data_IF_944831201227
#
_entry.id   IF_944831201227
#
_cell.length_a   1.000
_cell.length_b   1.000
_cell.length_c   1.000
_cell.angle_alpha   90.00
_cell.angle_beta   90.00
_cell.angle_gamma   90.00
#
_symmetry.space_group_name_H-M   'P 1'
#
loop_
_entity.id
_entity.type
_entity.pdbx_description
1 polymer ?
#
# COMPACT_ATOMS: atom_id res chain seq x y z
N UNK A 1 -7.42 -8.36 4.79
CA UNK A 1 -9.33 -7.65 5.70
C UNK A 1 -8.90 -8.45 6.74
N UNK A 2 -9.09 -9.59 7.33
CA UNK A 2 -9.13 -10.10 8.77
C UNK A 2 -7.99 -9.79 9.90
N UNK A 3 -6.75 -9.42 8.52
CA UNK A 3 -5.65 -8.91 9.64
C UNK A 3 -5.62 -7.62 9.86
N UNK A 4 -6.60 -6.58 8.68
CA UNK A 4 -6.47 -5.19 9.26
C UNK A 4 -7.56 -4.90 10.52
N UNK A 5 -8.76 -5.88 10.43
CA UNK A 5 -10.07 -5.43 11.33
C UNK A 5 -9.13 -6.21 12.70
N UNK A 6 -8.70 -7.31 13.04
CA UNK A 6 -8.38 -7.43 14.27
C UNK A 6 -6.62 -6.63 14.79
N UNK A 7 -6.20 -6.04 13.98
CA UNK A 7 -4.82 -4.68 14.00
C UNK A 7 -5.86 -3.51 14.54
N UNK A 8 -7.02 -3.51 14.53
CA UNK A 8 -7.90 -1.87 15.09
C UNK A 8 -8.20 -1.23 13.58
N UNK A 9 -7.66 -1.58 12.72
CA UNK A 9 -8.03 -0.17 11.30
C UNK A 9 -9.73 -0.21 11.51
N UNK A 10 -10.08 0.88 10.41
CA UNK A 10 -11.32 1.10 10.21
C UNK A 10 -11.61 0.01 9.50
N UNK A 11 -12.99 0.02 9.30
CA UNK A 11 -14.05 -0.99 8.74
C UNK A 11 -13.86 -1.01 7.23
N UNK A 12 -13.19 -1.88 6.75
CA UNK A 12 -12.71 -1.81 5.22
C UNK A 12 -14.05 -1.93 4.37
N UNK A 13 -14.02 -0.34 3.01
CA UNK A 13 -14.97 -0.44 2.44
C UNK A 13 -14.37 -0.88 0.72
N UNK A 14 -15.15 -2.11 0.51
CA UNK A 14 -14.90 -2.52 -0.67
C UNK A 14 -15.40 -2.27 -2.20
N UNK A 15 -14.09 -1.66 -2.74
CA UNK A 15 -15.25 -1.40 -4.55
C UNK A 15 -15.11 -2.38 -5.03
N UNK A 16 -16.11 -2.33 -6.19
CA UNK A 16 -15.99 -3.38 -7.23
C UNK A 16 -16.38 -4.83 -7.25
N UNK A 17 -16.69 -4.73 -5.42
CA UNK A 17 -17.51 -6.64 -5.39
C UNK A 17 -18.86 -6.62 -6.53
N UNK A 18 -18.73 -8.09 -6.54
CA UNK A 18 -19.87 -8.56 -7.78
C UNK A 18 -19.53 -7.87 -9.14
N UNK A 19 -19.06 -6.92 -9.24
CA UNK A 19 -18.84 -6.16 -10.78
C UNK A 19 -17.65 -6.78 -12.18
N UNK A 20 -18.31 -7.45 -13.29
CA UNK A 20 -17.54 -7.65 -13.94
C UNK A 20 -16.12 -6.38 -14.19
N UNK A 21 -15.08 -6.66 -14.69
CA UNK A 21 -14.14 -5.85 -14.60
C UNK A 21 -13.77 -5.22 -15.37
N UNK A 22 -14.15 -5.79 -16.32
CA UNK A 22 -14.36 -5.18 -17.63
C UNK A 22 -15.54 -4.02 -18.11
N UNK A 23 -16.75 -4.30 -17.68
CA UNK A 23 -18.20 -3.65 -17.84
C UNK A 23 -17.58 -2.29 -16.62
N UNK A 24 -17.30 -3.10 -15.72
CA UNK A 24 -16.41 -1.79 -14.20
C UNK A 24 -15.25 -1.02 -15.01
N UNK A 25 -14.64 -1.05 -15.58
CA UNK A 25 -13.56 -0.65 -16.27
C UNK A 25 -14.14 0.84 -16.98
N UNK A 26 -15.18 -0.08 -18.02
CA UNK A 26 -15.78 0.46 -19.13
C UNK A 26 -14.84 0.49 -20.75
N UNK A 27 -13.25 0.31 -20.61
CA UNK A 27 -12.89 -0.20 -21.90
C UNK A 27 -12.13 -0.96 -22.33
N UNK A 28 -12.18 -1.52 -23.18
CA UNK A 28 -11.64 -3.06 -23.95
C UNK A 28 -9.91 -3.36 -22.86
N UNK A 29 -9.61 -3.92 -21.87
CA UNK A 29 -8.33 -3.74 -21.66
C UNK A 29 -8.07 -4.62 -20.73
N UNK A 30 -7.33 -4.92 -19.61
CA UNK A 30 -6.96 -5.95 -18.37
C UNK A 30 -7.66 -5.50 -17.28
N UNK A 31 -8.36 -6.33 -16.38
CA UNK A 31 -9.03 -6.48 -15.32
C UNK A 31 -8.93 -5.43 -14.81
N UNK A 32 -7.46 -5.12 -14.15
CA UNK A 32 -6.80 -4.15 -12.98
C UNK A 32 -7.51 -2.99 -13.51
N UNK A 33 -7.41 -2.40 -15.00
CA UNK A 33 -8.32 -1.09 -15.07
C UNK A 33 -9.44 -0.38 -14.10
N UNK A 34 -10.41 -1.82 -13.64
CA UNK A 34 -11.43 -1.50 -13.13
C UNK A 34 -10.83 -0.61 -11.52
N UNK A 35 -9.72 -0.91 -11.23
CA UNK A 35 -9.10 -0.52 -9.97
C UNK A 35 -9.02 1.03 -9.83
N UNK A 36 -9.03 1.70 -10.96
CA UNK A 36 -9.29 2.82 -11.13
C UNK A 36 -10.45 3.85 -11.04
N UNK A 37 -11.06 3.20 -11.81
CA UNK A 37 -12.74 3.86 -11.54
C UNK A 37 -13.52 3.53 -10.05
N UNK A 38 -13.05 2.31 -9.22
CA UNK A 38 -13.46 1.97 -8.38
C UNK A 38 -12.61 2.94 -7.50
N UNK A 39 -11.58 3.10 -7.12
CA UNK A 39 -11.06 4.19 -6.66
C UNK A 39 -11.75 5.54 -6.67
N UNK A 40 -11.81 5.79 -7.82
CA UNK A 40 -12.12 7.21 -8.08
C UNK A 40 -13.63 7.73 -8.08
N UNK A 41 -14.23 6.24 -7.92
CA UNK A 41 -15.74 6.53 -8.26
C UNK A 41 -16.50 6.74 -6.47
N UNK A 42 -15.33 5.52 -5.49
CA UNK A 42 -15.53 5.79 -3.81
C UNK A 42 -14.76 7.34 -3.77
N UNK A 43 -13.87 7.58 -4.08
CA UNK A 43 -13.86 8.98 -3.55
C UNK A 43 -14.30 10.28 -4.28
N UNK A 44 -15.05 10.10 -5.56
CA UNK A 44 -15.93 10.77 -5.89
C UNK A 44 -17.30 11.32 -4.80
N UNK A 45 -17.95 9.93 -4.34
CA UNK A 45 -19.26 9.69 -4.07
C UNK A 45 -17.98 10.25 -2.49
N UNK A 46 -18.03 9.78 -1.81
CA UNK A 46 -17.33 10.12 -0.34
C UNK A 46 -16.97 11.39 -0.34
N UNK A 47 -16.39 12.03 -1.14
CA UNK A 47 -16.10 13.21 -0.64
C UNK A 47 -17.35 14.41 -1.60
N UNK A 48 -18.27 13.58 -1.88
CA UNK A 48 -19.67 14.45 -2.39
C UNK A 48 -20.41 15.60 -1.04
N UNK A 49 -21.02 16.83 -1.36
CA UNK A 49 -21.92 17.34 -0.61
C UNK A 49 -22.94 16.44 0.00
N UNK A 50 -23.64 15.63 -0.82
CA UNK A 50 -24.62 14.61 0.06
C UNK A 50 -24.35 13.57 0.49
N UNK A 51 -23.04 12.96 0.35
CA UNK A 51 -22.43 12.32 0.93
C UNK A 51 -23.04 11.98 2.34
N UNK A 52 -23.25 10.61 2.66
CA UNK A 52 -23.92 10.33 4.08
C UNK A 52 -22.88 10.83 5.17
N UNK A 53 -23.36 11.30 6.38
CA UNK A 53 -22.20 11.89 7.74
C UNK A 53 -21.44 10.49 8.45
N UNK A 54 -22.21 9.55 8.29
CA UNK A 54 -21.42 8.40 8.24
C UNK A 54 -19.96 7.84 7.87
N UNK A 55 -20.21 7.94 6.50
CA UNK A 55 -19.34 7.35 5.48
C UNK A 55 -18.70 8.60 4.89
N UNK A 56 -19.15 9.44 5.03
CA UNK A 56 -18.81 11.31 4.28
C UNK A 56 -17.21 11.24 4.83
N UNK A 57 -16.51 11.71 4.02
CA UNK A 57 -14.45 11.97 3.61
C UNK A 57 -14.92 13.62 3.69
N UNK A 58 -13.74 14.55 4.07
CA UNK A 58 -13.01 15.71 3.87
C UNK A 58 -12.10 15.68 3.30
N UNK A 59 -12.00 16.27 2.49
CA UNK A 59 -10.36 16.59 1.13
C UNK A 59 -9.46 16.23 2.37
N UNK A 60 -8.66 16.76 3.49
CA UNK A 60 -7.90 16.39 4.01
C UNK A 60 -7.60 14.69 4.78
N UNK A 61 -9.05 13.95 5.12
CA UNK A 61 -9.03 12.67 5.59
C UNK A 61 -8.11 11.81 5.11
N UNK A 62 -7.39 10.76 6.00
CA UNK A 62 -6.36 10.23 5.27
C UNK A 62 -7.17 8.42 4.78
N UNK A 63 -6.82 8.39 3.57
CA UNK A 63 -7.68 6.99 3.05
C UNK A 63 -6.10 6.38 2.58
N UNK A 64 -6.74 4.65 2.70
CA UNK A 64 -5.51 3.84 2.43
C UNK A 64 -6.11 2.82 1.29
N UNK A 65 -6.06 3.01 0.44
CA UNK A 65 -5.84 1.77 -0.96
C UNK A 65 -5.30 0.88 -0.92
N UNK A 66 -5.82 -0.61 -0.77
CA UNK A 66 -4.74 -1.52 -0.62
C UNK A 66 -5.67 -2.99 -1.15
N UNK A 67 -4.72 -3.55 -1.73
CA UNK A 67 -5.24 -4.81 -2.96
C UNK A 67 -5.88 -6.14 -1.84
N UNK A 68 -7.11 -6.19 -2.17
CA UNK A 68 -7.47 -7.08 -1.81
C UNK A 68 -7.33 -8.47 -1.33
N UNK A 69 -6.43 -9.18 -2.37
CA UNK A 69 -6.25 -10.31 -2.44
C UNK A 69 -5.21 -11.17 -1.67
N UNK A 70 -3.85 -10.09 -1.95
CA UNK A 70 -2.97 -10.66 -1.28
C UNK A 70 -1.77 -9.51 -0.15
N UNK A 71 -2.52 -8.60 0.41
CA UNK A 71 -2.00 -8.27 0.98
C UNK A 71 -2.73 -8.01 2.48
N UNK A 72 -1.11 -8.26 3.50
CA UNK A 72 -1.43 -8.36 5.02
C UNK A 72 -1.07 -7.59 5.49
N UNK A 73 -1.63 -7.07 6.96
CA UNK A 73 -1.81 -5.87 7.70
C UNK A 73 -0.95 -6.89 8.80
N UNK A 74 0.35 -6.33 9.49
CA UNK A 74 1.22 -6.78 10.58
C UNK A 74 1.44 -5.63 11.38
N UNK A 75 1.38 -4.24 11.88
CA UNK A 75 1.25 -3.49 12.48
C UNK A 75 0.12 -2.92 12.96
N UNK A 76 -0.38 -2.18 14.07
CA UNK A 76 -1.13 -1.37 14.07
C UNK A 76 -1.72 -0.04 13.59
N UNK A 77 -2.51 0.33 13.03
CA UNK A 77 -2.88 2.23 12.60
C UNK A 77 -2.04 3.00 12.87
N UNK A 78 -1.68 3.08 14.32
CA UNK A 78 -0.94 3.77 14.79
C UNK A 78 0.90 4.09 14.41
N UNK A 79 0.84 3.04 14.07
CA UNK A 79 2.19 2.92 13.90
C UNK A 79 2.53 3.45 11.97
N UNK A 80 1.38 3.01 11.24
CA UNK A 80 1.17 3.10 9.83
C UNK A 80 0.90 4.80 9.72
N UNK A 81 0.42 5.35 10.65
CA UNK A 81 0.37 6.73 10.29
C UNK A 81 1.19 7.72 11.14
N UNK A 82 2.12 7.18 11.98
CA UNK A 82 3.31 7.92 12.27
C UNK A 82 4.06 7.99 10.77
N UNK A 83 4.62 6.71 10.57
CA UNK A 83 5.27 6.17 9.51
C UNK A 83 5.04 7.22 7.72
N UNK A 84 3.34 7.34 7.60
CA UNK A 84 3.24 8.01 6.92
C UNK A 84 3.55 9.74 7.05
N UNK A 85 3.56 10.23 8.46
CA UNK A 85 3.79 11.68 8.19
C UNK A 85 5.75 11.93 8.11
N UNK A 86 5.85 11.10 8.95
CA UNK A 86 7.56 10.94 8.72
C UNK A 86 8.04 10.47 7.22
N UNK A 87 7.63 9.72 5.99
CA UNK A 87 8.00 9.93 5.25
C UNK A 87 7.57 11.18 4.43
N UNK A 88 6.35 11.32 4.20
CA UNK A 88 6.29 12.45 3.73
C UNK A 88 7.16 13.72 4.35
N UNK A 89 7.64 13.62 5.26
CA UNK A 89 8.61 14.64 6.03
C UNK A 89 9.54 15.27 5.58
N UNK A 90 10.10 13.28 5.46
CA UNK A 90 11.16 13.17 4.45
C UNK A 90 11.80 13.59 3.58
N UNK A 91 10.25 13.38 2.62
CA UNK A 91 10.16 13.57 1.13
C UNK A 91 10.27 14.90 1.15
N UNK A 92 9.33 15.94 1.77
CA UNK A 92 9.28 17.35 1.55
C UNK A 92 10.68 18.19 1.92
N UNK A 93 11.58 17.51 3.16
CA UNK A 93 12.27 17.93 3.40
C UNK A 93 14.00 17.81 2.17
N UNK A 94 13.52 16.81 1.15
CA UNK A 94 14.16 16.42 -0.20
C UNK A 94 14.09 17.51 -0.88
N UNK A 95 12.25 17.76 -1.15
CA UNK A 95 11.96 18.74 -2.54
C UNK A 95 12.63 19.98 -1.74
N UNK A 96 12.02 20.45 -0.59
CA UNK A 96 12.93 21.64 0.01
C UNK A 96 14.55 21.97 -0.66
N UNK A 97 15.21 21.13 0.15
CA UNK A 97 16.64 20.78 -0.68
C UNK A 97 17.07 20.75 -1.98
N UNK A 98 16.43 19.85 -3.03
CA UNK A 98 16.48 20.48 -4.37
C UNK A 98 15.51 21.83 -4.76
N UNK A 99 15.01 22.33 -3.91
CA UNK A 99 14.52 24.17 -4.74
C UNK A 99 15.49 25.10 -4.39
N UNK A 100 15.91 25.44 -5.38
CA UNK A 100 17.02 26.52 -5.53
C UNK A 100 16.48 28.25 -5.87
N UNK A 101 15.32 27.56 -6.55
CA UNK A 101 14.88 29.05 -6.73
C UNK A 101 14.35 29.91 -6.32
N UNK A 102 14.08 31.47 -5.81
CA UNK A 102 13.50 32.40 -5.56
C UNK A 102 11.95 32.42 -5.33
N UNK A 103 10.94 31.69 -5.97
CA UNK A 103 9.79 31.44 -6.35
C UNK A 103 10.02 30.69 -5.38
N UNK A 104 8.36 30.71 -4.61
CA UNK A 104 7.61 29.70 -3.83
C UNK A 104 7.80 28.66 -4.25
N UNK A 105 8.09 27.22 -3.72
CA UNK A 105 8.33 26.17 -3.99
C UNK A 105 6.79 25.35 -4.32
N UNK A 106 6.88 25.17 -5.74
CA UNK A 106 5.32 24.67 -6.16
C UNK A 106 5.35 23.04 -5.69
N UNK A 107 6.20 22.23 -5.17
CA UNK A 107 5.93 21.03 -5.55
C UNK A 107 6.16 20.34 -3.63
N UNK A 108 5.04 19.51 -3.54
CA UNK A 108 5.00 18.69 -2.19
C UNK A 108 4.69 17.28 -2.09
N UNK A 109 5.11 16.35 -1.03
CA UNK A 109 4.72 15.02 -1.11
C UNK A 109 3.38 14.48 -0.28
N UNK A 110 2.43 14.58 -0.13
CA UNK A 110 1.17 13.97 0.61
C UNK A 110 1.14 13.01 0.48
N UNK A 111 0.72 12.15 -0.87
CA UNK A 111 0.68 11.02 -0.86
C UNK A 111 1.94 10.29 -1.07
N UNK A 112 1.47 9.02 -0.54
CA UNK A 112 2.73 7.55 -0.34
C UNK A 112 2.12 6.31 -1.09
N UNK A 113 2.99 6.00 -2.58
CA UNK A 113 2.49 4.76 -3.46
C UNK A 113 3.21 3.94 -2.58
N UNK A 114 3.32 2.51 -2.38
CA UNK A 114 3.93 1.93 -2.32
C UNK A 114 5.27 1.26 -3.47
N UNK A 115 6.46 1.18 -3.59
CA UNK A 115 8.05 1.25 -3.96
C UNK A 115 8.08 -0.06 -4.44
N UNK A 116 8.34 -0.52 -5.55
CA UNK A 116 9.37 -1.66 -6.15
C UNK A 116 10.66 -1.47 -6.90
N UNK A 117 11.27 -2.57 -7.24
CA UNK A 117 12.50 -2.61 -7.48
C UNK A 117 12.61 -2.15 -9.03
N UNK A 118 11.62 -2.85 -9.91
CA UNK A 118 11.53 -2.74 -11.27
C UNK A 118 10.72 -1.66 -12.02
N UNK A 119 11.15 -0.70 -12.99
CA UNK A 119 10.22 -0.32 -13.96
C UNK A 119 9.13 -1.25 -15.22
N UNK A 120 7.91 -1.03 -14.49
CA UNK A 120 6.92 -1.95 -15.25
C UNK A 120 5.38 -1.65 -15.03
N UNK A 121 4.48 -1.54 -16.12
CA UNK A 121 5.04 -1.60 -17.28
C UNK A 121 5.87 -1.02 -18.41
N UNK A 122 5.76 -1.29 -19.26
CA UNK A 122 6.55 -0.27 -20.38
C UNK A 122 6.45 0.18 -20.79
N UNK A 123 6.70 0.97 -22.04
CA UNK A 123 6.44 1.55 -23.34
C UNK A 123 5.98 0.80 -24.37
N UNK A 124 6.72 -0.54 -24.59
CA UNK A 124 5.73 -1.43 -25.52
C UNK A 124 4.55 -2.45 -25.25
N UNK A 125 3.91 -2.14 -23.82
CA UNK A 125 3.21 -2.31 -23.04
C UNK A 125 2.00 -1.36 -23.18
N UNK A 126 2.57 -0.03 -23.80
CA UNK A 126 1.41 1.38 -23.99
C UNK A 126 1.74 2.74 -22.72
N UNK A 127 2.30 2.21 -21.82
CA UNK A 127 3.13 3.36 -20.96
C UNK A 127 3.85 3.51 -20.99
N UNK A 128 4.60 5.30 -20.99
CA UNK A 128 5.38 5.95 -20.69
C UNK A 128 5.66 6.38 -19.43
N UNK A 129 6.36 5.06 -18.33
CA UNK A 129 6.67 5.91 -16.99
C UNK A 129 7.74 6.89 -16.52
N UNK A 130 8.50 7.61 -17.56
CA UNK A 130 9.95 7.96 -17.03
C UNK A 130 10.71 7.73 -16.63
N UNK A 131 10.91 6.27 -16.83
CA UNK A 131 11.94 6.04 -15.53
C UNK A 131 13.03 6.60 -15.35
N UNK A 132 13.50 6.84 -16.43
CA UNK A 132 14.88 7.51 -16.11
C UNK A 132 15.12 8.61 -15.53
N UNK A 133 14.11 9.58 -15.21
CA UNK A 133 14.20 10.93 -15.08
C UNK A 133 12.82 10.52 -14.10
N UNK A 134 12.33 9.58 -13.15
CA UNK A 134 12.38 9.28 -11.66
C UNK A 134 13.33 9.79 -10.83
N UNK A 135 12.87 10.09 -9.73
CA UNK A 135 14.33 10.23 -8.50
C UNK A 135 15.16 8.96 -8.48
N UNK A 136 15.99 9.10 -7.60
CA UNK A 136 17.17 8.04 -7.33
C UNK A 136 16.32 7.85 -5.64
N UNK A 137 16.77 6.54 -5.38
CA UNK A 137 16.43 5.55 -4.29
C UNK A 137 17.02 6.38 -3.55
N UNK A 138 16.41 6.62 -2.03
CA UNK A 138 17.06 7.64 -0.65
C UNK A 138 17.97 6.57 -0.06
N UNK A 139 17.62 5.34 -0.39
CA UNK A 139 18.37 4.05 0.64
C UNK A 139 19.73 4.56 0.32
N UNK A 140 20.45 3.55 1.25
CA UNK A 140 22.53 3.59 1.46
C UNK A 140 22.85 3.14 -0.71
N UNK A 141 23.62 3.64 -1.04
CA UNK A 141 24.33 3.68 -2.09
C UNK A 141 24.69 2.27 -2.58
N UNK A 142 25.04 1.93 -1.11
CA UNK A 142 25.84 0.75 -0.97
C UNK A 142 24.70 -0.46 0.18
N UNK A 143 23.64 -0.62 -0.33
CA UNK A 143 22.87 -1.36 0.30
C UNK A 143 22.89 -2.90 0.24
N UNK A 144 23.04 -3.15 -1.26
CA UNK A 144 23.62 -4.53 -1.45
C UNK A 144 25.15 -4.40 -1.63
N UNK A 145 26.04 -3.72 -1.35
CA UNK A 145 27.73 -3.80 -1.23
C UNK A 145 27.59 -3.47 -3.19
N UNK A 146 28.77 -3.68 -3.56
CA UNK A 146 29.80 -3.15 -4.96
C UNK A 146 28.47 -3.98 -5.63
N UNK A 147 27.52 -4.42 -5.32
CA UNK A 147 26.20 -5.26 -6.67
C UNK A 147 25.25 -4.58 -6.68
N UNK A 148 24.42 -3.36 -5.68
CA UNK A 148 23.92 -2.20 -5.51
C UNK A 148 23.48 -1.27 -7.12
N UNK A 149 22.18 -1.68 -7.30
CA UNK A 149 21.56 -1.30 -8.44
C UNK A 149 22.21 -1.93 -9.76
N UNK A 150 22.83 -2.91 -9.80
CA UNK A 150 23.35 -3.78 -10.69
C UNK A 150 21.80 -4.95 -10.89
N UNK A 151 21.65 -4.63 -12.43
CA UNK A 151 20.34 -5.85 -12.77
C UNK A 151 21.16 -7.47 -13.29
N UNK A 152 21.23 -8.33 -13.09
CA UNK A 152 21.35 -9.02 -13.49
C UNK A 152 20.80 -9.79 -13.98
N UNK A 153 20.99 -10.10 -15.30
CA UNK A 153 20.64 -10.91 -16.79
C UNK A 153 20.27 -12.39 -17.19
N UNK A 154 18.98 -12.72 -16.92
CA UNK A 154 18.95 -14.13 -16.93
C UNK A 154 18.82 -14.92 -17.70
N UNK A 155 19.20 -16.46 -18.27
CA UNK A 155 18.62 -16.83 -19.73
C UNK A 155 17.64 -16.80 -20.03
N UNK A 156 16.77 -15.95 -19.25
CA UNK A 156 15.17 -15.54 -19.95
C UNK A 156 15.06 -13.89 -19.92
N UNK A 157 16.00 -13.27 -21.37
CA UNK A 157 15.17 -12.26 -21.15
C UNK A 157 14.50 -10.99 -20.25
N UNK A 158 13.33 -12.09 -19.97
CA UNK A 158 11.95 -11.26 -19.99
C UNK A 158 12.14 -11.18 -18.26
N UNK A 159 13.08 -11.87 -17.31
CA UNK A 159 13.01 -12.00 -16.56
C UNK A 159 14.35 -11.64 -16.01
N UNK A 160 14.44 -10.52 -15.56
CA UNK A 160 16.14 -9.96 -15.07
C UNK A 160 15.56 -10.24 -13.64
N UNK A 161 17.09 -10.52 -12.74
CA UNK A 161 17.13 -10.37 -11.77
C UNK A 161 17.14 -8.82 -10.99
N UNK A 162 16.11 -8.46 -10.61
CA UNK A 162 16.22 -6.93 -10.02
C UNK A 162 16.48 -6.95 -8.18
N UNK A 163 16.74 -8.01 -7.56
CA UNK A 163 16.91 -8.36 -6.18
C UNK A 163 17.72 -7.48 -6.06
N UNK A 164 19.31 -7.07 -6.34
CA UNK A 164 20.12 -5.86 -5.95
C UNK A 164 19.81 -4.15 -6.53
N UNK A 165 18.50 -4.21 -6.50
CA UNK A 165 18.32 -2.68 -7.05
C UNK A 165 17.44 -2.30 -5.87
N UNK A 166 17.38 -0.60 -5.48
CA UNK A 166 17.06 -0.41 -4.74
C UNK A 166 15.24 0.13 -5.10
N UNK A 167 14.25 0.11 -4.52
CA UNK A 167 13.22 0.51 -4.52
C UNK A 167 13.48 2.18 -4.95
N UNK A 168 12.49 2.33 -6.25
CA UNK A 168 12.48 3.56 -6.85
C UNK A 168 11.20 3.73 -7.80
N UNK A 169 10.26 2.33 -8.15
CA UNK A 169 9.47 2.23 -9.24
C UNK A 169 7.93 2.41 -8.34
N UNK A 170 6.95 2.97 -8.98
CA UNK A 170 6.12 2.67 -8.20
C UNK A 170 5.16 1.03 -8.61
N UNK A 171 5.07 0.44 -7.15
CA UNK A 171 4.06 -0.78 -7.19
C UNK A 171 2.69 -0.29 -7.01
N UNK A 172 1.47 -0.64 -7.55
CA UNK A 172 0.07 -0.93 -7.93
C UNK A 172 -0.33 -1.50 -6.54
N UNK A 173 -0.45 -2.19 -5.36
CA UNK A 173 -0.66 -2.72 -4.53
C UNK A 173 -1.02 -2.22 -3.24
N UNK A 174 -0.71 -0.49 -2.98
CA UNK A 174 -0.75 0.17 -1.91
C UNK A 174 -0.82 1.53 -1.89
N UNK A 175 -1.93 2.19 -2.13
CA UNK A 175 -1.65 3.84 -1.84
C UNK A 175 -2.40 4.72 -0.48
N UNK A 176 -1.39 5.54 -0.31
CA UNK A 176 -1.86 6.45 0.78
C UNK A 176 -1.91 7.90 1.13
N UNK A 177 -3.30 8.40 1.34
CA UNK A 177 -2.73 9.99 1.30
C UNK A 177 -3.94 11.20 1.86
N UNK A 178 -4.05 12.13 1.37
CA UNK A 178 -5.49 12.97 1.51
C UNK A 178 -6.28 12.31 0.72
N UNK A 179 -7.71 12.13 1.06
CA UNK A 179 -8.64 11.69 -0.30
C UNK A 179 -8.76 12.81 -1.47
N UNK A 180 -8.41 13.89 -0.80
CA UNK A 180 -8.78 14.94 -1.75
C UNK A 180 -7.50 14.73 -2.94
N UNK A 181 -6.36 14.78 -2.35
CA UNK A 181 -5.23 14.53 -3.07
C UNK A 181 -5.31 13.50 -4.58
N UNK A 182 -5.77 12.29 -3.37
CA UNK A 182 -5.61 10.99 -4.03
C UNK A 182 -6.67 11.19 -5.17
N UNK A 183 -8.10 11.74 -5.31
CA UNK A 183 -9.18 12.22 -6.17
C UNK A 183 -8.41 12.81 -7.12
N UNK A 184 -7.95 13.48 -7.07
CA UNK A 184 -7.39 14.52 -8.21
C UNK A 184 -5.72 13.80 -8.84
N UNK A 185 -4.99 12.64 -7.87
CA UNK A 185 -4.30 11.89 -8.30
C UNK A 185 -4.66 10.70 -9.53
N UNK A 186 -5.92 10.03 -9.16
CA UNK A 186 -6.71 9.14 -9.74
C UNK A 186 -7.24 9.89 -10.69
N UNK A 187 -8.19 10.91 -10.44
CA UNK A 187 -8.45 11.64 -12.06
C UNK A 187 -7.63 11.73 -12.72
N UNK A 188 -6.77 11.91 -12.72
CA UNK A 188 -5.34 12.32 -13.61
C UNK A 188 -5.37 10.77 -14.66
N UNK A 189 -5.08 9.62 -13.70
CA UNK A 189 -5.31 8.57 -14.46
C UNK A 189 -6.20 8.35 -15.23
N UNK A 190 -7.16 8.29 -14.39
CA UNK A 190 -8.47 8.09 -15.33
C UNK A 190 -8.47 9.06 -16.80
N UNK A 191 -8.64 10.25 -16.75
CA UNK A 191 -8.38 10.70 -17.82
C UNK A 191 -7.43 10.25 -19.01
N UNK A 192 -5.89 9.84 -18.85
CA UNK A 192 -5.12 9.43 -19.51
C UNK A 192 -5.82 7.91 -20.11
N UNK A 193 -6.15 6.94 -19.36
CA UNK A 193 -6.62 6.02 -19.65
C UNK A 193 -8.07 6.13 -20.38
N UNK A 194 -8.70 6.99 -20.72
CA UNK A 194 -9.88 7.52 -21.47
C UNK A 194 -9.41 8.39 -22.61
N UNK A 195 -8.37 9.01 -22.78
CA UNK A 195 -8.13 9.56 -23.73
C UNK A 195 -6.81 8.35 -24.66
N UNK A 196 -6.31 7.53 -24.24
CA UNK A 196 -5.62 6.73 -24.82
C UNK A 196 -6.33 5.35 -25.29
N UNK A 197 -7.73 5.27 -24.62
CA UNK A 197 -8.54 3.87 -25.14
C UNK A 197 -9.44 4.27 -26.10
N UNK A 198 -10.15 5.90 -26.36
CA UNK A 198 -10.32 6.74 -27.29
C UNK A 198 -9.53 6.61 -28.51
N UNK A 199 -8.16 6.89 -27.98
CA UNK A 199 -7.04 6.41 -29.11
C UNK A 199 -7.20 4.68 -29.64
N UNK A 200 -7.42 3.90 -29.67
CA UNK A 200 -7.56 2.18 -29.82
C UNK A 200 -6.55 1.86 -29.13
N UNK A 201 -5.75 2.02 -27.73
CA UNK A 201 -4.77 1.71 -27.29
C UNK A 201 -5.02 0.92 -26.07
N UNK A 202 -4.79 -0.32 -26.13
CA UNK A 202 -5.89 -1.33 -24.87
C UNK A 202 -4.06 -1.47 -23.87
N UNK A 203 -4.93 -0.65 -22.54
CA UNK A 203 -4.18 -1.05 -21.39
C UNK A 203 -4.60 -2.04 -20.74
N UNK A 204 -3.67 -2.70 -19.95
CA UNK A 204 -4.10 -3.64 -18.90
C UNK A 204 -3.33 -3.30 -17.55
N UNK A 205 -2.85 -2.63 -17.14
CA UNK A 205 -2.36 -2.95 -16.04
C UNK A 205 -2.59 -1.41 -15.51
N UNK A 206 -3.01 -1.48 -13.89
CA UNK A 206 -3.51 0.16 -13.50
C UNK A 206 -2.35 0.84 -12.82
N UNK A 207 -1.48 -0.17 -12.64
CA UNK A 207 0.31 0.48 -11.76
C UNK A 207 0.94 1.33 -13.22
N UNK A 208 0.45 0.94 -14.17
CA UNK A 208 1.02 1.30 -15.19
C UNK A 208 0.58 3.18 -15.67
N UNK A 209 -0.90 3.25 -15.41
CA UNK A 209 -1.51 4.08 -15.45
C UNK A 209 -1.04 5.24 -14.31
N UNK A 210 -0.93 4.65 -13.13
CA UNK A 210 -0.39 5.39 -12.11
C UNK A 210 1.00 5.58 -11.86
N UNK A 211 1.77 5.04 -12.47
CA UNK A 211 2.84 5.27 -12.38
C UNK A 211 3.50 6.16 -13.37
N UNK A 212 2.43 6.23 -14.94
CA UNK A 212 2.43 7.15 -15.72
C UNK A 212 2.02 8.91 -15.31
N UNK A 213 1.17 8.63 -14.50
CA UNK A 213 0.85 9.95 -13.51
C UNK A 213 2.40 10.78 -12.63
N UNK A 214 2.68 9.75 -12.04
CA UNK A 214 4.03 10.03 -11.10
C UNK A 214 5.05 10.20 -12.23
N UNK A 215 5.24 9.83 -13.14
CA UNK A 215 6.38 10.00 -14.18
C UNK A 215 6.17 11.23 -14.71
N UNK A 216 4.99 11.86 -15.07
CA UNK A 216 4.63 13.06 -15.74
C UNK A 216 4.92 13.92 -14.62
N UNK A 217 4.55 13.80 -13.46
CA UNK A 217 4.80 14.65 -11.97
C UNK A 217 6.42 14.88 -12.10
N UNK A 218 7.06 13.95 -11.67
CA UNK A 218 8.51 13.97 -11.83
C UNK A 218 9.43 14.65 -12.89
N UNK A 219 8.93 14.31 -14.23
CA UNK A 219 9.29 15.16 -15.28
C UNK A 219 9.01 16.63 -14.86
N UNK A 220 7.85 17.06 -14.72
CA UNK A 220 7.29 18.37 -14.32
C UNK A 220 8.05 19.13 -13.39
N UNK A 221 8.05 18.26 -12.20
CA UNK A 221 9.48 18.58 -10.96
C UNK A 221 10.40 19.08 -11.48
N UNK A 222 11.10 18.29 -12.31
CA UNK A 222 12.70 18.04 -12.80
C UNK A 222 12.50 19.50 -13.89
N UNK A 223 11.81 19.79 -14.82
CA UNK A 223 11.46 21.14 -14.99
C UNK A 223 11.59 22.21 -14.73
N UNK A 224 10.46 22.04 -13.58
CA UNK A 224 10.31 23.50 -12.39
C UNK A 224 11.60 23.87 -11.80
N UNK A 225 12.62 23.11 -11.38
CA UNK A 225 13.56 23.13 -10.85
C UNK A 225 15.06 23.60 -12.24
N UNK A 226 14.93 22.87 -13.21
CA UNK A 226 16.22 23.22 -13.58
C UNK A 226 15.54 24.45 -14.74
N UNK A 227 14.90 24.85 -14.92
CA UNK A 227 14.01 26.02 -16.44
C UNK A 227 14.85 25.26 -17.77
N UNK A 228 15.36 23.92 -17.72
CA UNK A 228 15.72 23.96 -18.98
C UNK A 228 15.14 22.51 -19.06
N UNK A 229 15.28 22.44 -20.53
CA UNK A 229 14.54 21.10 -21.28
C UNK A 229 15.53 20.78 -22.44
N UNK A 230 15.68 19.00 -22.78
CA UNK A 230 15.91 18.81 -24.23
C UNK A 230 14.40 19.14 -25.03
N UNK A 231 14.53 19.27 -26.35
CA UNK A 231 13.40 19.58 -27.16
C UNK A 231 12.49 18.45 -27.49
N UNK A 232 11.19 18.71 -26.81
CA UNK A 232 10.32 17.44 -27.16
C UNK A 232 8.66 17.73 -26.19
N UNK A 233 9.65 16.95 -24.94
CA UNK A 233 8.46 17.18 -23.41
C UNK A 233 7.98 17.97 -23.34
N UNK A 234 8.97 19.05 -23.38
CA UNK A 234 8.35 20.65 -22.47
C UNK A 234 6.91 21.13 -22.92
N UNK A 235 6.72 21.43 -24.15
CA UNK A 235 5.95 22.16 -24.67
C UNK A 235 4.15 21.91 -24.55
N UNK A 236 4.07 20.63 -24.12
CA UNK A 236 2.96 19.66 -23.35
C UNK A 236 2.82 19.86 -22.05
N UNK A 237 4.03 20.27 -21.50
CA UNK A 237 4.07 20.10 -19.77
C UNK A 237 4.20 21.51 -19.51
N UNK A 238 4.48 22.48 -20.00
CA UNK A 238 4.29 23.89 -19.64
C UNK A 238 2.65 24.75 -19.62
N UNK A 239 2.29 23.76 -20.13
CA UNK A 239 0.65 23.79 -20.37
C UNK A 239 -0.27 24.28 -18.83
N UNK A 240 0.01 22.81 -18.24
CA UNK A 240 -0.52 22.44 -17.02
C UNK A 240 0.48 22.30 -15.62
N UNK A 241 -0.48 22.70 -14.88
CA UNK A 241 0.26 21.75 -13.28
C UNK A 241 -0.02 20.32 -13.57
N UNK A 242 1.51 19.89 -12.93
CA UNK A 242 1.16 18.50 -12.76
C UNK A 242 2.17 18.05 -11.66
N UNK A 243 1.56 18.99 -10.26
CA UNK A 243 2.31 18.27 -9.09
C UNK A 243 0.70 18.15 -8.56
N UNK A 244 0.90 16.36 -8.09
CA UNK A 244 0.08 15.87 -7.90
C UNK A 244 0.01 15.25 -6.63
N UNK A 245 0.93 16.20 -5.46
CA UNK A 245 1.66 15.16 -4.52
C UNK A 245 1.84 13.68 -4.37
N UNK A 246 2.67 13.17 -5.26
CA UNK A 246 2.53 11.74 -5.23
C UNK A 246 4.32 11.65 -4.79
N UNK A 247 4.24 10.05 -4.01
CA UNK A 247 5.65 10.08 -3.98
C UNK A 247 5.76 8.75 -3.73
N UNK A 248 7.08 8.35 -3.07
CA UNK A 248 6.88 6.41 -2.74
C UNK A 248 7.49 6.20 -1.69
N UNK A 249 6.99 5.06 -1.07
CA UNK A 249 7.74 4.55 -0.01
C UNK A 249 9.23 3.82 0.22
N UNK A 250 10.30 4.65 -0.74
CA UNK A 250 11.40 4.17 -0.89
C UNK A 250 11.75 3.15 0.29
N UNK A 251 11.62 3.18 1.50
CA UNK A 251 12.21 2.40 2.40
C UNK A 251 11.44 1.25 2.94
N UNK A 252 10.36 0.98 1.86
CA UNK A 252 9.24 0.15 2.35
C UNK A 252 8.74 -0.11 3.53
N UNK A 253 8.36 1.15 4.52
CA UNK A 253 8.27 1.29 6.00
C UNK A 253 6.56 0.87 6.16
N UNK A 254 5.97 1.64 5.13
CA UNK A 254 4.11 1.27 5.28
C UNK A 254 3.56 -0.05 4.61
N UNK A 255 4.09 -0.28 3.19
CA UNK A 255 3.61 -1.56 2.12
C UNK A 255 5.13 -2.26 1.39
N UNK A 256 5.40 -3.20 2.30
CA UNK A 256 6.70 -4.11 1.21
C UNK A 256 6.12 -4.92 0.29
N UNK A 257 6.61 -4.64 -1.22
CA UNK A 257 5.99 -5.68 -2.03
C UNK A 257 7.39 -6.81 -1.94
N UNK A 258 6.84 -7.98 -2.35
CA UNK A 258 7.62 -8.77 -2.32
C UNK A 258 8.45 -9.48 -3.33
N UNK A 259 7.94 -8.70 -4.55
CA UNK A 259 8.14 -8.80 -6.21
C UNK A 259 9.57 -8.77 -5.80
N UNK A 260 10.83 -9.65 -6.67
CA UNK A 260 11.85 -8.59 -6.79
C UNK A 260 12.69 -8.23 -5.10
N UNK A 261 12.08 -8.83 -4.13
CA UNK A 261 12.54 -8.80 -2.61
C UNK A 261 11.98 -10.52 -2.34
N UNK A 262 11.98 -11.08 -3.44
CA UNK A 262 11.38 -12.80 -2.94
C UNK A 262 12.58 -13.25 -1.61
N UNK A 263 13.59 -13.15 -1.13
CA UNK A 263 14.48 -13.75 0.10
C UNK A 263 15.00 -12.44 0.30
N UNK A 264 14.14 -11.28 0.60
CA UNK A 264 15.29 -10.12 1.24
C UNK A 264 14.28 -10.23 2.89
N UNK A 265 13.25 -11.06 3.09
CA UNK A 265 12.88 -11.04 4.88
C UNK A 265 12.04 -12.13 4.86
N UNK A 266 11.88 -12.59 6.38
CA UNK A 266 11.44 -13.62 6.90
C UNK A 266 10.32 -13.01 8.12
N UNK A 267 9.48 -13.75 8.84
CA UNK A 267 8.42 -13.99 10.05
C UNK A 267 9.27 -13.85 11.03
N UNK A 268 10.00 -13.29 11.86
CA UNK A 268 10.89 -13.52 12.74
C UNK A 268 10.52 -12.73 14.39
N UNK A 269 10.46 -13.43 15.38
CA UNK A 269 10.60 -12.57 16.49
C UNK A 269 11.99 -11.36 16.89
N UNK A 270 11.78 -10.71 17.19
CA UNK A 270 12.75 -9.40 16.77
C UNK A 270 14.08 -9.65 17.90
N UNK A 271 13.04 -9.94 19.26
CA UNK A 271 13.61 -9.88 20.04
C UNK A 271 14.72 -11.30 20.41
N UNK A 272 14.79 -12.25 19.60
CA UNK A 272 15.40 -13.22 19.51
C UNK A 272 16.74 -12.58 18.21
N UNK A 273 17.72 -12.21 19.17
CA UNK A 273 18.72 -11.73 18.01
C UNK A 273 19.31 -12.70 17.40
N UNK A 274 19.73 -14.00 18.43
CA UNK A 274 20.31 -15.17 17.55
C UNK A 274 19.68 -15.30 16.52
N UNK A 275 17.93 -15.67 16.00
CA UNK A 275 17.24 -16.02 15.04
C UNK A 275 17.56 -14.82 13.70
N UNK A 276 17.74 -13.31 14.23
CA UNK A 276 18.05 -12.37 13.54
C UNK A 276 19.31 -12.30 13.05
N UNK A 277 20.28 -12.76 13.21
CA UNK A 277 21.29 -13.19 13.30
C UNK A 277 21.70 -14.30 12.38
N UNK A 278 21.30 -15.43 12.43
CA UNK A 278 21.10 -16.42 12.01
C UNK A 278 20.62 -16.12 10.30
N UNK A 279 19.37 -15.69 10.25
CA UNK A 279 18.58 -14.89 8.73
C UNK A 279 19.85 -14.19 8.00
N UNK A 280 19.91 -13.48 8.97
CA UNK A 280 20.98 -11.90 8.00
C UNK A 280 22.16 -12.94 7.57
N UNK A 281 22.68 -13.34 8.53
CA UNK A 281 24.23 -14.72 8.01
C UNK A 281 23.79 -15.74 6.55
N UNK A 282 22.28 -16.07 6.26
CA UNK A 282 22.39 -16.36 5.44
C UNK A 282 21.85 -15.85 3.85
N UNK A 283 21.44 -14.72 4.28
CA UNK A 283 21.37 -13.90 3.35
C UNK A 283 22.87 -12.46 2.84
N UNK A 284 23.40 -13.26 3.81
CA UNK A 284 25.02 -12.81 3.77
C UNK A 284 25.35 -11.11 4.48
N UNK A 285 24.29 -11.22 5.01
CA UNK A 285 24.33 -9.66 5.86
C UNK A 285 25.04 -10.18 7.12
N UNK A 286 26.74 -9.82 7.20
CA UNK A 286 27.42 -9.83 8.50
C UNK A 286 28.33 -8.40 8.68
N UNK A 287 28.11 -7.66 10.02
CA UNK A 287 27.09 -8.33 11.07
C UNK A 287 25.45 -8.36 10.46
N UNK A 288 24.63 -8.69 11.24
CA UNK A 288 23.58 -8.55 10.82
C UNK A 288 22.80 -7.15 11.11
N UNK A 289 21.96 -6.52 10.33
CA UNK A 289 21.47 -4.98 10.17
C UNK A 289 20.99 -4.70 11.16
N UNK A 290 19.91 -5.21 10.98
CA UNK A 290 18.30 -6.03 12.03
C UNK A 290 19.13 -5.99 13.52
N UNK A 291 18.56 -4.72 14.25
CA UNK A 291 19.05 -4.80 15.69
C UNK A 291 17.71 -5.06 16.45
N UNK A 292 16.91 -5.88 17.20
CA UNK A 292 15.52 -5.65 18.43
C UNK A 292 14.35 -4.81 17.51
N UNK A 293 13.50 -5.04 17.80
CA UNK A 293 12.19 -4.11 17.50
C UNK A 293 12.38 -2.60 17.47
N UNK A 294 11.98 -2.12 16.13
CA UNK A 294 12.05 -0.60 15.89
C UNK A 294 11.29 0.28 17.24
N UNK A 295 11.75 1.52 17.06
CA UNK A 295 11.52 1.96 18.52
C UNK A 295 10.11 2.76 18.47
N UNK A 296 9.52 2.79 17.08
CA UNK A 296 8.17 3.59 16.99
C UNK A 296 7.56 1.90 16.88
N UNK A 297 7.54 0.73 17.30
CA UNK A 297 6.86 -0.10 17.83
C UNK A 297 6.74 -0.64 18.80
N UNK A 298 8.22 -0.46 19.84
CA UNK A 298 8.28 -0.55 21.11
C UNK A 298 7.21 -0.34 22.40
N UNK A 299 6.93 0.77 21.75
CA UNK A 299 6.01 1.78 22.84
C UNK A 299 4.70 1.86 21.99
N UNK A 300 4.39 1.25 21.12
CA UNK A 300 2.82 1.26 21.16
C UNK A 300 2.39 0.30 21.87
N UNK A 301 0.83 0.35 21.87
CA UNK A 301 -0.04 -0.64 22.58
C UNK A 301 0.16 -1.46 22.36
N UNK A 302 0.19 -2.70 23.33
CA UNK A 302 0.59 -3.86 22.72
C UNK A 302 -1.07 -4.67 22.29
N UNK A 303 -1.24 -5.34 20.92
CA UNK A 303 -2.81 -5.68 20.77
C UNK A 303 -2.94 -6.95 21.34
N UNK A 304 -2.33 -7.89 21.70
CA UNK A 304 -2.63 -9.01 22.98
C UNK A 304 -2.40 -8.55 23.79
N UNK A 305 -2.59 -7.30 24.82
CA UNK A 305 -2.80 -7.56 25.85
C UNK A 305 -4.16 -7.88 26.54
N UNK A 306 -4.73 -8.06 26.25
CA UNK A 306 -5.92 -8.57 26.63
C UNK A 306 -6.07 -10.25 26.22
N UNK A 307 -5.34 -10.68 25.48
CA UNK A 307 -5.39 -12.28 25.00
C UNK A 307 -3.99 -12.92 25.20
N UNK A 308 -2.97 -12.69 25.52
CA UNK A 308 -1.99 -12.88 25.83
C UNK A 308 -0.83 -11.75 26.54
N UNK A 309 -0.87 -11.42 27.85
CA UNK A 309 -0.70 -10.05 28.76
C UNK A 309 0.77 -10.11 28.69
N UNK A 310 1.52 -11.84 28.69
CA UNK A 310 3.16 -11.38 29.04
C UNK A 310 3.92 -10.96 27.95
N UNK A 311 3.46 -11.46 26.92
CA UNK A 311 3.53 -11.58 25.13
C UNK A 311 4.23 -10.21 24.76
N UNK A 312 5.10 -9.75 24.70
CA UNK A 312 5.78 -8.41 24.42
C UNK A 312 5.91 -8.38 22.85
N UNK A 313 6.13 -7.06 22.29
CA UNK A 313 6.71 -7.16 20.94
C UNK A 313 8.08 -7.92 20.63
N UNK A 314 8.48 -7.94 21.03
CA UNK A 314 10.03 -8.22 20.67
C UNK A 314 9.60 -10.39 20.68
N UNK A 315 8.89 -10.58 21.41
CA UNK A 315 8.26 -12.04 21.11
C UNK A 315 7.37 -12.09 20.01
N UNK A 316 6.72 -11.24 19.74
CA UNK A 316 5.70 -11.47 18.27
C UNK A 316 6.31 -11.45 17.02
N UNK A 317 6.57 -12.78 16.45
CA UNK A 317 7.22 -12.65 14.57
C UNK A 317 6.41 -11.68 14.03
N UNK A 318 7.64 -11.28 13.52
CA UNK A 318 7.38 -9.80 12.23
C UNK A 318 7.75 -10.25 10.88
N UNK A 319 7.21 -10.12 10.09
CA UNK A 319 7.97 -10.07 8.70
C UNK A 319 9.15 -8.75 8.54
N UNK A 320 10.16 -8.96 8.34
CA UNK A 320 11.21 -7.95 8.16
C UNK A 320 12.04 -8.67 7.35
N UNK A 321 12.65 -7.61 6.27
CA UNK A 321 13.28 -7.25 5.47
C UNK A 321 14.47 -6.55 6.18
N UNK A 322 15.71 -8.06 6.09
CA UNK A 322 17.17 -7.59 6.46
C UNK A 322 17.84 -6.87 5.69
N UNK A 323 17.93 -6.91 4.38
CA UNK A 323 18.52 -5.43 3.96
C UNK A 323 18.32 -4.12 4.32
N UNK A 324 16.92 -3.74 3.76
CA UNK A 324 16.45 -2.01 3.68
C UNK A 324 15.95 -1.96 6.06
N UNK A 325 16.43 -3.05 6.53
CA UNK A 325 15.90 -3.30 7.84
C UNK A 325 14.16 -2.78 8.13
N UNK A 326 13.43 -3.24 7.00
CA UNK A 326 12.34 -2.34 7.44
C UNK A 326 11.22 -3.58 7.74
N UNK A 327 10.42 -3.28 9.32
CA UNK A 327 9.00 -4.40 9.41
C UNK A 327 7.69 -3.35 9.13
N UNK A 328 7.46 -3.84 8.25
CA UNK A 328 6.45 -2.61 7.76
C UNK A 328 4.91 -2.89 8.52
N UNK A 329 4.58 -2.33 7.79
CA UNK A 329 2.72 -2.55 8.45
C UNK A 329 2.21 -3.22 7.72
N UNK A 330 2.05 -3.01 6.44
CA UNK A 330 1.50 -4.18 4.94
C UNK A 330 2.45 -4.97 4.86
N UNK A 331 2.73 -6.12 4.26
CA UNK A 331 2.80 -6.99 3.36
C UNK A 331 2.49 -7.57 1.94
N UNK A 332 2.74 -6.94 0.97
CA UNK A 332 2.12 -7.66 -0.42
C UNK A 332 2.85 -8.65 -0.99
N UNK A 333 2.56 -9.80 -0.62
CA UNK A 333 2.54 -11.27 -1.31
C UNK A 333 2.68 -11.21 -2.59
N UNK A 334 3.04 -10.32 -3.80
CA UNK A 334 3.06 -10.51 -5.08
C UNK A 334 4.40 -10.99 -5.62
N UNK A 335 5.40 -11.81 -4.56
CA UNK A 335 6.30 -12.75 -5.59
C UNK A 335 5.71 -13.51 -5.93
N UNK A 336 6.13 -13.43 -7.55
CA UNK A 336 5.37 -14.75 -8.45
C UNK A 336 6.61 -15.48 -9.20
N UNK A 337 7.66 -14.90 -8.93
CA UNK A 337 8.74 -16.15 -9.44
C UNK A 337 8.80 -17.26 -8.62
N UNK A 338 9.43 -18.43 -8.81
CA UNK A 338 9.92 -19.83 -7.71
C UNK A 338 8.21 -20.59 -7.16
N UNK A 339 6.97 -19.84 -7.41
CA UNK A 339 6.24 -19.81 -6.71
C UNK A 339 5.67 -19.49 -5.43
N UNK A 340 6.52 -18.10 -5.11
CA UNK A 340 6.27 -17.98 -3.75
C UNK A 340 5.32 -17.32 -3.40
N UNK A 341 4.57 -16.68 -4.44
CA UNK A 341 3.22 -16.39 -4.06
C UNK A 341 2.20 -17.16 -3.03
N UNK A 342 2.85 -18.54 -3.20
CA UNK A 342 1.69 -19.13 -2.53
C UNK A 342 1.97 -19.10 -1.04
N UNK A 343 3.52 -18.04 -0.64
CA UNK A 343 3.23 -17.42 1.28
C UNK A 343 2.53 -16.78 1.58
N UNK A 344 1.09 -16.43 0.56
CA UNK A 344 0.27 -16.22 1.17
C UNK A 344 -0.55 -16.68 1.72
N UNK A 345 -0.54 -18.16 1.95
CA UNK A 345 -1.39 -19.61 2.28
C UNK A 345 -0.35 -20.26 3.42
N UNK A 346 0.56 -20.24 2.93
CA UNK A 346 1.58 -20.83 4.04
C UNK A 346 2.34 -20.17 4.79
N UNK A 347 2.21 -19.23 5.06
CA UNK A 347 3.03 -17.90 5.96
C UNK A 347 1.73 -17.89 6.96
N UNK A 348 0.40 -17.52 6.36
CA UNK A 348 -0.59 -16.99 7.55
C UNK A 348 0.05 -17.35 8.98
N UNK A 349 -0.14 -18.31 9.10
CA UNK A 349 -0.39 -19.32 10.39
C UNK A 349 1.18 -18.45 11.20
N UNK A 350 1.99 -18.51 10.80
CA UNK A 350 3.58 -17.45 11.46
C UNK A 350 3.23 -16.13 11.29
N UNK A 351 2.12 -15.42 11.30
CA UNK A 351 1.64 -14.01 11.68
C UNK A 351 1.37 -14.25 13.27
N UNK A 352 2.09 -13.10 14.46
CA UNK A 352 1.42 -13.40 15.51
C UNK A 352 0.23 -13.42 16.19
N UNK A 353 -0.78 -12.63 15.02
CA UNK A 353 -2.03 -12.56 15.76
C UNK A 353 -2.75 -14.01 15.44
N UNK A 354 -2.58 -14.81 14.77
CA UNK A 354 -2.74 -16.07 13.83
C UNK A 354 -3.45 -16.91 15.29
N UNK A 355 -2.83 -17.11 16.13
CA UNK A 355 -3.74 -17.72 17.23
C UNK A 355 -4.76 -17.02 18.00
N UNK A 356 -4.58 -16.15 17.93
CA UNK A 356 -5.52 -15.13 18.62
C UNK A 356 -6.82 -14.38 17.67
N UNK A 357 -6.48 -14.98 16.45
CA UNK A 357 -7.38 -13.84 15.33
C UNK A 357 -8.57 -13.98 15.65
N UNK A 358 -9.53 -15.03 15.86
CA UNK A 358 -10.87 -15.39 16.45
C UNK A 358 -11.32 -14.36 17.05
N UNK A 359 -10.73 -14.22 17.84
CA UNK A 359 -11.04 -13.44 19.23
C UNK A 359 -11.00 -11.91 19.24
N UNK A 360 -9.59 -11.61 18.51
CA UNK A 360 -9.02 -10.57 17.88
C UNK A 360 -10.59 -10.24 16.79
N UNK A 361 -10.91 -10.45 15.62
CA UNK A 361 -11.91 -10.31 15.18
C UNK A 361 -13.55 -10.09 15.51
N UNK A 362 -13.50 -10.94 16.43
CA UNK A 362 -14.64 -11.22 17.23
C UNK A 362 -15.06 -10.05 18.25
N UNK A 363 -14.01 -10.12 18.95
CA UNK A 363 -14.12 -8.25 19.72
C UNK A 363 -14.33 -7.00 18.86
N UNK A 364 -13.71 -7.37 17.81
CA UNK A 364 -13.57 -5.85 17.09
C UNK A 364 -14.73 -5.64 16.10
N UNK A 365 -15.75 -6.60 15.91
CA UNK A 365 -16.65 -7.31 15.25
C UNK A 365 -18.10 -6.16 16.01
N UNK A 366 -17.38 -5.92 17.31
CA UNK A 366 -18.64 -5.69 18.25
C UNK A 366 -19.14 -3.60 18.49
N UNK A 367 -20.22 -3.18 17.93
CA UNK A 367 -20.23 -1.76 18.49
C UNK A 367 -19.87 -1.70 19.49
N UNK A 368 -18.77 -0.30 19.52
CA UNK A 368 -18.45 0.55 20.48
C UNK A 368 -18.10 1.83 20.45
N UNK A 369 -17.70 2.55 21.19
CA UNK A 369 -18.06 4.45 21.03
C UNK A 369 -16.51 4.06 20.57
N UNK A 370 -16.49 5.08 19.62
CA UNK A 370 -15.23 6.04 18.91
C UNK A 370 -14.05 6.44 19.75
N UNK A 371 -12.72 5.51 19.76
CA UNK A 371 -11.78 5.91 20.70
C UNK A 371 -11.01 6.46 19.15
N UNK A 372 -9.62 7.70 19.80
CA UNK A 372 -8.73 7.41 18.37
C UNK A 372 -7.86 6.55 18.37
N UNK A 373 -7.38 6.30 16.97
CA UNK A 373 -6.40 5.84 16.30
C UNK A 373 -5.45 6.19 17.14
N UNK A 374 -4.66 7.31 16.77
CA UNK A 374 -3.53 7.83 17.16
C UNK A 374 -3.20 8.98 17.54
N UNK A 375 -2.97 9.66 18.70
CA UNK A 375 -2.32 11.39 18.05
C UNK A 375 -1.02 11.73 17.99
N UNK A 376 -0.79 12.44 16.64
CA UNK A 376 0.26 13.09 16.93
C UNK A 376 0.81 14.16 16.82
N UNK A 377 1.54 14.35 17.67
CA UNK A 377 2.33 15.99 17.67
C UNK A 377 3.09 16.29 16.58
N UNK A 378 2.66 17.40 16.04
CA UNK A 378 3.16 18.08 14.84
C UNK A 378 3.87 19.59 15.72
N UNK A 379 4.64 20.05 14.50
CA UNK A 379 4.90 21.86 14.86
C UNK A 379 3.90 22.56 15.47
N UNK A 380 2.51 22.26 14.21
CA UNK A 380 1.24 22.70 14.42
C UNK A 380 0.13 22.53 14.97
N UNK A 381 0.75 21.85 16.03
CA UNK A 381 -0.29 21.28 17.05
C UNK A 381 -0.43 19.64 16.77
N UNK A 382 -1.52 19.06 17.92
CA UNK A 382 -2.06 18.08 18.00
C UNK A 382 -2.37 17.47 16.97
N UNK A 383 -2.14 16.40 16.01
CA UNK A 383 -3.03 16.10 14.99
C UNK A 383 -3.82 14.58 15.66
N UNK A 384 -5.38 14.51 15.68
CA UNK A 384 -5.66 13.42 16.31
C UNK A 384 -6.61 12.55 14.95
N UNK A 385 -6.31 11.29 15.12
CA UNK A 385 -7.13 10.48 13.69
C UNK A 385 -8.01 9.88 14.39
N UNK A 386 -9.01 9.49 13.65
CA UNK A 386 -10.64 8.83 14.00
C UNK A 386 -10.83 8.35 12.96
N UNK A 387 -11.50 7.03 13.36
CA UNK A 387 -12.24 5.98 12.78
C UNK A 387 -13.21 6.91 11.86
N UNK A 388 -14.00 6.40 11.21
CA UNK A 388 -15.36 7.10 10.10
C UNK A 388 -16.80 6.67 11.33
N UNK A 389 -17.57 7.48 11.26
CA UNK A 389 -18.34 7.79 12.34
C UNK A 389 -19.32 6.51 11.96
N UNK A 390 -19.49 6.35 11.06
CA UNK A 390 -19.95 4.77 10.75
C UNK A 390 -19.50 3.54 11.85
N UNK A 391 -18.26 3.26 11.99
CA UNK A 391 -17.38 2.37 12.96
C UNK A 391 -18.43 2.20 13.93
N UNK A 392 -18.87 2.91 14.60
CA UNK A 392 -19.30 3.33 16.14
C UNK A 392 -20.07 2.18 16.38
N UNK A 393 -21.21 1.95 15.04
CA UNK A 393 -22.24 0.88 15.10
C UNK A 393 -22.65 0.19 13.52
N UNK A 394 -20.86 -0.14 12.66
CA UNK A 394 -21.29 -1.14 11.39
C UNK A 394 -19.50 -1.68 11.55
N UNK A 395 -19.37 -2.63 12.08
CA UNK A 395 -18.07 -2.88 12.05
C UNK A 395 -17.83 -3.70 11.24
N UNK A 396 -18.44 -4.66 10.15
CA UNK A 396 -18.60 -5.52 8.98
C UNK A 396 -17.61 -4.63 7.63
N UNK A 397 -16.66 -5.32 7.10
CA UNK A 397 -16.95 -4.41 5.71
C UNK A 397 -18.10 -3.86 5.29
N UNK A 398 -17.74 -2.85 4.48
CA UNK A 398 -18.83 -2.39 3.47
C UNK A 398 -18.72 -2.43 2.20
N UNK A 399 -19.78 -2.43 1.28
CA UNK A 399 -19.99 -2.78 0.05
C UNK A 399 -19.91 -1.26 -0.66
N UNK A 400 -19.20 -0.70 -2.06
CA UNK A 400 -19.31 0.03 -2.36
C UNK A 400 -19.98 0.21 -3.88
N UNK A 401 -21.11 -0.08 -3.71
CA UNK A 401 -22.64 -0.45 -4.96
C UNK A 401 -22.76 1.03 -5.49
N UNK A 402 -23.03 1.95 -5.01
CA UNK A 402 -23.84 3.13 -5.56
C UNK A 402 -23.38 4.42 -5.28
N UNK A 403 -24.21 5.40 -5.20
CA UNK A 403 -24.03 6.85 -4.54
C UNK A 403 -24.28 6.32 -2.84
N UNK A 404 -22.96 7.18 -2.37
CA UNK A 404 -23.18 7.23 -0.97
C UNK A 404 -24.10 8.39 -0.23
N UNK A 405 -25.01 9.06 -0.60
CA UNK A 405 -26.11 9.55 -0.47
C UNK A 405 -26.92 8.92 0.90
N UNK A 406 -27.00 7.47 0.50
CA UNK A 406 -27.09 6.81 1.78
C UNK A 406 -25.97 5.80 2.60
N UNK A 407 -25.95 5.50 3.81
CA UNK A 407 -25.29 4.95 4.22
C UNK A 407 -25.02 3.60 4.01
N UNK A 408 -23.73 3.08 3.47
CA UNK A 408 -23.01 2.17 2.77
C UNK A 408 -23.47 0.88 3.69
N UNK A 409 -23.59 -0.05 3.05
CA UNK A 409 -24.35 -1.38 3.71
C UNK A 409 -23.40 -2.30 4.40
N UNK A 410 -23.30 -2.95 5.23
CA UNK A 410 -22.65 -4.03 5.60
C UNK A 410 -22.54 -5.35 4.83
N UNK A 411 -21.46 -6.06 4.48
CA UNK A 411 -21.43 -7.23 3.53
C UNK A 411 -21.27 -8.73 5.05
N UNK A 412 -21.61 -9.43 4.64
CA UNK A 412 -21.07 -10.92 5.82
C UNK A 412 -20.00 -11.61 4.84
N UNK A 413 -18.98 -12.01 5.78
CA UNK A 413 -17.86 -12.43 5.46
C UNK A 413 -18.04 -13.98 4.39
N UNK A 414 -19.09 -14.39 4.55
CA UNK A 414 -19.77 -15.12 3.28
C UNK A 414 -19.84 -14.85 2.78
N UNK A 415 -20.74 -13.65 2.53
CA UNK A 415 -20.66 -13.30 1.00
C UNK A 415 -19.51 -12.76 0.76
N UNK A 416 -18.50 -11.89 0.85
CA UNK A 416 -16.95 -11.32 0.48
C UNK A 416 -15.75 -12.70 0.50
N UNK A 417 -15.92 -13.81 1.25
CA UNK A 417 -15.39 -14.55 1.16
C UNK A 417 -15.77 -15.85 0.16
N UNK A 418 -16.38 -15.72 -0.33
CA UNK A 418 -17.73 -16.89 -1.52
C UNK A 418 -16.38 -17.01 -2.87
N UNK A 419 -16.86 -18.54 -3.02
CA UNK A 419 -16.05 -18.65 -3.89
C UNK A 419 -16.62 -18.90 -5.62
N UNK A 420 -16.15 -17.95 -6.40
CA UNK A 420 -17.43 -17.75 -7.75
C UNK A 420 -17.39 -19.33 -8.49
N UNK A 421 -18.74 -19.50 -8.60
CA UNK A 421 -19.09 -20.58 -9.46
C UNK A 421 -18.86 -22.01 -8.69
N UNK A 422 -18.71 -21.72 -6.98
CA UNK A 422 -18.86 -23.46 -6.69
C UNK A 422 -20.32 -23.29 -5.63
N UNK A 423 -20.70 -24.65 -5.13
CA UNK A 423 -21.92 -24.11 -4.42
C UNK A 423 -21.58 -25.60 -3.29
N UNK A 424 -21.96 -24.56 -1.63
CA UNK A 424 -22.00 -24.41 -0.54
C UNK A 424 -21.59 -25.94 0.20
N UNK A 425 -22.23 -27.04 -0.60
CA UNK A 425 -21.91 -28.31 0.20
C UNK A 425 -20.52 -29.14 0.44
N UNK A 426 -19.55 -28.99 -0.83
CA UNK A 426 -18.53 -29.43 -1.37
C UNK A 426 -16.78 -28.45 -1.33
N UNK A 427 -17.07 -27.23 -1.07
CA UNK A 427 -16.43 -26.02 -0.42
C UNK A 427 -16.06 -25.58 0.74
N UNK A 428 -14.25 -25.62 0.94
CA UNK A 428 -13.53 -25.00 1.80
C UNK A 428 -14.27 -24.08 2.64
N UNK A 429 -14.34 -24.37 3.57
CA UNK A 429 -14.97 -22.48 4.52
C UNK A 429 -14.13 -21.72 4.67
N UNK A 430 -14.24 -20.65 4.03
CA UNK A 430 -13.41 -19.46 4.36
C UNK A 430 -12.74 -19.04 5.75
N UNK A 431 -13.56 -19.54 7.11
CA UNK A 431 -13.25 -19.80 8.25
C UNK A 431 -11.60 -20.95 8.26
N UNK A 432 -12.14 -22.01 7.66
CA UNK A 432 -11.20 -23.18 8.14
C UNK A 432 -9.90 -22.48 6.86
N UNK A 433 -9.83 -22.05 6.33
CA UNK A 433 -8.04 -21.47 5.84
C UNK A 433 -8.14 -20.30 6.91
N UNK A 434 -9.05 -19.46 6.85
CA UNK A 434 -8.49 -18.09 7.93
C UNK A 434 -8.12 -18.16 9.15
N UNK A 435 -9.00 -19.15 9.87
CA UNK A 435 -8.65 -19.71 11.67
C UNK A 435 -8.16 -20.98 11.61
N UNK A 436 -7.89 -21.50 10.76
CA UNK A 436 -7.59 -23.34 11.10
C UNK A 436 -7.31 -23.93 12.39
N UNK A 437 -8.99 -23.20 13.14
CA UNK A 437 -9.14 -23.18 14.51
C UNK A 437 -10.31 -24.91 14.82
N UNK A 438 -10.79 -25.44 13.36
CA UNK A 438 -11.93 -26.52 14.10
C UNK A 438 -13.28 -25.61 14.63
N UNK A 439 -13.35 -23.98 14.38
CA UNK A 439 -14.35 -23.35 15.39
C UNK A 439 -15.53 -23.13 14.18
N UNK A 440 -15.04 -23.43 13.52
CA UNK A 440 -16.49 -22.68 12.16
C UNK A 440 -16.75 -20.95 12.16
N UNK A 441 -17.85 -21.01 11.73
CA UNK A 441 -17.79 -19.53 11.66
C UNK A 441 -18.16 -18.67 12.32
N UNK A 442 -17.61 -17.38 12.50
CA UNK A 442 -17.33 -16.34 13.63
C UNK A 442 -18.72 -15.62 13.91
#
# INVERSE_FOLDING_TARGET
MMSAIALGYPSPIITNWGRDPFEASKWRGGPNLAKITGILRYLDAALDEEAHPDDKLHEDDIVIISDGFDVWFQLPPEVLLRRFHEINARANARLREQWSQEDPMPMEQTIVFSAQKRCWPGIPDGYDLHCEELPESPLPADLYGDATDIIIETSNPYQPNFHNVRPRFINGGTYMGPAGDLRRAFRRGFDQLDSKAESGIKLSSEQGVSGQVFGEQEVWRTWRRTQSLEQGSATTLMERDFEYHIGLDYTQELSLATCHSEDHGDIVALGNQSAVDEYSSKAGLVPARVQGVPEDIVHVRNPLEGYAPETQWGDMPLYTDFYTQAVPAMVHHNAWQHGLKERRFTWWDRMWFFPYLRDMVASRLKPAPLEPLVTINTEEGDIVYWAPPSDAFRRKPRLMVGKTAQPLEEASFDVLCAVPGKTEASDPKWWDEVFRDEKGPI
#
